data_IF_171122119290
#
_entry.id   IF_171122119290
#
_cell.length_a   1.000
_cell.length_b   1.000
_cell.length_c   1.000
_cell.angle_alpha   90.00
_cell.angle_beta   90.00
_cell.angle_gamma   90.00
#
_symmetry.space_group_name_H-M   'P 1'
#
loop_
_entity.id
_entity.type
_entity.pdbx_description
1 polymer ?
#
# COMPACT_ATOMS: atom_id res chain seq x y z
N UNK A 1 0.23 12.30 2.57
CA UNK A 1 1.42 12.46 2.62
C UNK A 1 2.57 12.21 1.34
N UNK A 2 3.59 13.12 1.68
CA UNK A 2 4.52 12.34 0.58
C UNK A 2 5.14 11.28 0.81
N UNK A 3 5.43 10.28 0.44
CA UNK A 3 6.45 8.69 0.57
C UNK A 3 7.69 9.09 -0.13
N UNK A 4 7.56 8.73 -1.82
CA UNK A 4 8.51 9.42 -1.81
C UNK A 4 8.45 10.81 -2.96
N UNK A 5 9.50 11.18 -2.63
CA UNK A 5 10.41 12.42 -3.29
C UNK A 5 10.55 12.55 -4.72
N UNK A 6 11.39 11.31 -4.76
CA UNK A 6 12.08 11.08 -5.96
C UNK A 6 10.70 11.04 -7.37
N UNK A 7 9.83 10.62 -7.14
CA UNK A 7 9.23 10.17 -7.74
C UNK A 7 7.62 10.47 -8.27
N UNK A 8 7.58 11.71 -6.34
CA UNK A 8 6.39 12.00 -6.54
C UNK A 8 4.91 11.41 -5.74
N UNK A 9 5.49 10.67 -5.01
CA UNK A 9 4.29 9.65 -4.66
C UNK A 9 3.73 9.56 -3.33
N UNK A 10 2.40 9.59 -3.37
CA UNK A 10 2.19 10.22 -2.15
C UNK A 10 1.12 8.77 -1.21
N UNK A 11 0.89 8.52 -0.15
CA UNK A 11 0.23 7.67 0.59
C UNK A 11 -1.09 7.58 0.05
N UNK A 12 -1.77 8.56 -0.38
CA UNK A 12 -3.40 8.00 -1.08
C UNK A 12 -3.12 7.07 -2.14
N UNK A 13 -1.72 7.42 -2.99
CA UNK A 13 -1.23 6.57 -4.31
C UNK A 13 -1.30 5.06 -3.86
N UNK A 14 -0.47 4.98 -2.86
CA UNK A 14 -0.38 4.16 -2.18
C UNK A 14 -1.35 2.92 -2.14
N UNK A 15 -2.03 3.85 -1.49
CA UNK A 15 -3.39 3.19 -1.09
C UNK A 15 -4.77 2.58 -1.60
N UNK A 16 -4.63 3.48 -2.70
CA UNK A 16 -5.52 3.41 -3.88
C UNK A 16 -4.67 2.34 -5.18
N UNK A 17 -3.44 2.06 -4.81
CA UNK A 17 -2.91 0.75 -5.89
C UNK A 17 -2.86 -0.59 -4.99
N UNK A 18 -2.71 -0.38 -3.81
CA UNK A 18 -3.53 -1.31 -2.82
C UNK A 18 -4.87 -1.89 -2.77
N UNK A 19 -5.95 -1.11 -3.22
CA UNK A 19 -7.22 -0.91 -3.36
C UNK A 19 -7.68 -1.57 -4.92
N UNK A 20 -6.66 -1.11 -5.71
CA UNK A 20 -6.83 -1.88 -7.41
C UNK A 20 -5.51 -3.32 -7.28
N UNK A 21 -4.93 -3.86 -5.92
CA UNK A 21 -4.64 -5.26 -6.15
C UNK A 21 -3.64 -5.64 -6.51
N UNK A 22 -3.06 -4.41 -6.14
CA UNK A 22 -1.14 -4.38 -5.87
C UNK A 22 -1.04 -4.55 -4.25
N UNK A 23 0.04 -5.63 -4.41
CA UNK A 23 0.31 -6.81 -2.96
C UNK A 23 1.57 -6.92 -2.37
N UNK A 24 2.57 -6.23 -3.43
CA UNK A 24 4.04 -6.55 -3.07
C UNK A 24 4.72 -5.11 -4.16
N UNK A 25 5.74 -4.46 -3.24
CA UNK A 25 6.88 -3.44 -3.38
C UNK A 25 7.35 -3.59 -4.79
N UNK A 26 7.89 -4.93 -5.39
CA UNK A 26 7.97 -4.97 -6.51
C UNK A 26 6.74 -4.65 -7.47
N UNK A 27 5.87 -4.71 -7.40
CA UNK A 27 4.20 -4.10 -8.24
C UNK A 27 3.85 -2.82 -8.03
N UNK A 28 4.15 -2.46 -6.82
CA UNK A 28 4.05 -1.36 -6.38
C UNK A 28 5.23 -0.48 -7.22
N UNK A 29 6.75 -0.62 -6.53
CA UNK A 29 7.29 0.17 -7.59
C UNK A 29 7.34 -0.05 -9.41
N UNK A 30 7.08 -1.21 -9.99
CA UNK A 30 6.38 -0.88 -11.50
C UNK A 30 5.49 -0.15 -12.11
N UNK A 31 4.05 0.22 -10.77
CA UNK A 31 3.07 1.21 -11.31
C UNK A 31 3.21 2.63 -11.10
N UNK A 32 4.00 2.94 -9.44
CA UNK A 32 4.14 4.26 -8.91
C UNK A 32 5.31 4.81 -9.02
N UNK A 33 6.36 3.86 -9.68
CA UNK A 33 7.80 4.39 -9.53
C UNK A 33 8.56 4.31 -8.09
N UNK A 34 7.25 4.00 -7.08
CA UNK A 34 8.37 4.24 -5.74
C UNK A 34 9.30 3.18 -5.07
N UNK A 35 10.51 3.86 -4.54
CA UNK A 35 11.46 3.13 -4.26
C UNK A 35 12.33 2.38 -5.35
N UNK A 36 12.52 3.12 -6.75
CA UNK A 36 13.51 3.02 -8.01
C UNK A 36 14.44 3.70 -7.89
N UNK A 37 14.33 4.92 -7.18
CA UNK A 37 15.44 5.60 -7.50
C UNK A 37 16.44 5.88 -6.12
N UNK A 38 16.58 6.30 -5.13
CA UNK A 38 17.44 6.30 -3.95
C UNK A 38 16.67 5.42 -2.63
N UNK A 39 15.37 4.59 -2.88
CA UNK A 39 15.25 3.80 -2.07
C UNK A 39 14.60 4.26 -0.43
N UNK A 40 14.54 5.25 -0.02
CA UNK A 40 14.88 5.94 1.24
C UNK A 40 13.37 5.83 1.42
N UNK A 41 12.37 5.28 0.64
CA UNK A 41 10.71 5.60 0.96
C UNK A 41 10.69 3.84 1.22
N UNK A 42 11.19 3.39 0.65
CA UNK A 42 11.34 1.85 0.74
C UNK A 42 10.35 1.17 2.10
N UNK A 43 10.92 1.29 2.54
CA UNK A 43 10.19 1.11 4.25
C UNK A 43 8.91 1.40 4.37
N UNK A 44 8.90 2.61 4.58
CA UNK A 44 7.44 3.35 4.34
C UNK A 44 6.57 3.00 4.03
N UNK A 45 6.56 3.31 2.58
CA UNK A 45 5.72 2.56 1.27
C UNK A 45 5.69 0.59 1.60
N UNK A 46 6.25 0.15 2.13
CA UNK A 46 5.65 -1.13 2.51
C UNK A 46 4.84 -1.13 3.65
N UNK A 47 5.12 -0.20 4.86
CA UNK A 47 4.23 -0.09 5.86
C UNK A 47 2.94 0.01 5.48
N UNK A 48 2.73 1.18 4.63
CA UNK A 48 1.53 1.56 4.03
C UNK A 48 0.82 0.49 3.01
N UNK A 49 1.31 -0.28 2.45
CA UNK A 49 0.72 -1.12 1.69
C UNK A 49 -0.04 -2.84 2.27
N UNK A 50 1.05 -2.66 3.96
CA UNK A 50 0.65 -3.90 4.82
C UNK A 50 -0.90 -3.55 5.19
N UNK A 51 -0.84 -2.17 5.90
CA UNK A 51 -1.84 -1.58 6.70
C UNK A 51 -3.07 -1.42 5.73
N UNK A 52 -2.60 -1.33 4.48
CA UNK A 52 -4.39 -0.94 3.55
C UNK A 52 -4.88 -2.30 3.35
N UNK A 53 -4.15 -3.22 3.46
CA UNK A 53 -4.26 -4.71 3.23
C UNK A 53 -5.12 -5.12 4.96
N UNK A 54 -4.33 -4.91 6.39
CA UNK A 54 -5.13 -4.97 7.22
C UNK A 54 -6.29 -4.76 7.11
N UNK A 55 -6.95 -3.76 7.12
CA UNK A 55 -7.86 -3.21 7.23
C UNK A 55 -8.80 -4.07 6.36
N UNK A 56 -8.63 -4.59 5.16
CA UNK A 56 -9.40 -5.97 4.07
C UNK A 56 -9.91 -7.00 5.01
N UNK A 57 -8.83 -7.43 5.85
CA UNK A 57 -8.61 -8.22 6.77
C UNK A 57 -9.38 -7.95 8.19
N UNK A 58 -9.62 -6.84 8.90
CA UNK A 58 -10.42 -6.86 9.76
C UNK A 58 -11.91 -6.57 9.56
N UNK A 59 -12.28 -6.41 8.01
CA UNK A 59 -13.39 -6.13 7.60
C UNK A 59 -14.11 -7.29 7.40
N UNK A 60 -13.27 -8.55 6.33
CA UNK A 60 -13.65 -9.91 6.36
C UNK A 60 -13.67 -10.47 7.18
N UNK A 61 -13.02 -10.43 8.72
CA UNK A 61 -13.12 -11.14 10.03
C UNK A 61 -14.64 -10.41 10.71
N UNK A 62 -14.90 -9.12 10.73
CA UNK A 62 -15.94 -8.96 11.18
C UNK A 62 -17.18 -9.23 9.88
N UNK A 63 -17.32 -9.70 9.06
CA UNK A 63 -18.32 -10.31 8.31
C UNK A 63 -18.47 -11.76 8.77
N UNK A 64 -17.35 -12.60 8.58
CA UNK A 64 -17.49 -13.70 9.25
C UNK A 64 -17.97 -14.19 10.47
N UNK A 65 -17.90 -13.00 11.44
CA UNK A 65 -17.78 -13.50 12.88
C UNK A 65 -18.93 -12.79 13.09
N UNK A 66 -20.07 -12.75 12.53
CA UNK A 66 -21.40 -11.95 12.31
C UNK A 66 -22.60 -13.70 13.03
N UNK A 67 -23.53 -13.38 13.85
CA UNK A 67 -24.15 -14.76 14.29
C UNK A 67 -25.46 -14.26 13.20
N UNK A 68 -25.99 -15.55 12.38
CA UNK A 68 -26.83 -15.60 11.60
C UNK A 68 -28.25 -14.59 11.86
#
# INVERSE_FOLDING_TARGET
MYVCLCTGVTDREIREAAENGVSSMRQLGKELGVGRQCGRCACTAREILRESRSADYLSLANMLAQPA
#
